data_IF_700282494228
#
_entry.id   IF_700282494228
#
_cell.length_a   1.000
_cell.length_b   1.000
_cell.length_c   1.000
_cell.angle_alpha   90.00
_cell.angle_beta   90.00
_cell.angle_gamma   90.00
#
_symmetry.space_group_name_H-M   'P 1'
#
loop_
_entity.id
_entity.type
_entity.pdbx_description
1 polymer ?
#
# COMPACT_ATOMS: atom_id res chain seq x y z
N UNK A 1 35.04 7.63 6.68
CA UNK A 1 35.17 6.33 6.04
C UNK A 1 33.96 5.70 6.07
N UNK A 2 33.43 5.44 7.86
CA UNK A 2 32.69 5.02 8.86
C UNK A 2 31.26 5.39 8.29
N UNK A 3 30.52 6.41 8.48
CA UNK A 3 29.49 7.11 7.81
C UNK A 3 29.11 6.73 6.47
N UNK A 4 30.14 6.34 5.81
CA UNK A 4 29.82 6.45 4.06
C UNK A 4 29.46 4.89 4.41
N UNK A 5 30.14 4.03 4.84
CA UNK A 5 29.49 2.73 5.03
C UNK A 5 28.56 2.03 5.49
N UNK A 6 27.90 2.93 7.00
CA UNK A 6 26.62 3.19 7.24
C UNK A 6 25.89 3.45 6.18
N UNK A 7 25.81 4.37 5.27
CA UNK A 7 24.61 5.23 4.68
C UNK A 7 24.67 4.40 3.51
N UNK A 8 25.39 3.57 3.19
CA UNK A 8 25.75 2.30 1.99
C UNK A 8 24.66 0.89 2.57
N UNK A 9 24.87 0.79 3.58
CA UNK A 9 24.20 0.00 4.08
C UNK A 9 22.71 0.06 4.70
N UNK A 10 22.17 0.98 4.74
CA UNK A 10 21.08 1.41 5.61
C UNK A 10 20.04 1.62 3.74
N UNK A 11 21.12 2.06 2.60
CA UNK A 11 20.49 2.05 1.45
C UNK A 11 20.16 0.70 0.69
N UNK A 12 21.18 -0.24 1.15
CA UNK A 12 21.11 -1.82 1.28
C UNK A 12 19.65 -2.45 1.52
N UNK A 13 19.76 -2.32 2.76
CA UNK A 13 18.42 -2.81 3.39
C UNK A 13 16.89 -2.10 2.78
N UNK A 14 16.88 -0.90 2.35
CA UNK A 14 16.29 -0.44 1.49
C UNK A 14 15.76 -0.78 -0.02
N UNK A 15 16.63 -1.32 -0.41
CA UNK A 15 16.81 -1.58 -2.08
C UNK A 15 16.46 -3.43 -1.78
N UNK A 16 16.80 -3.80 -0.53
CA UNK A 16 16.68 -5.15 -0.41
C UNK A 16 15.26 -5.50 -0.23
N UNK A 17 14.58 -4.65 0.58
CA UNK A 17 12.95 -4.50 1.00
C UNK A 17 12.20 -4.26 -0.24
N UNK A 18 12.52 -2.87 -0.93
CA UNK A 18 11.35 -2.45 -1.84
C UNK A 18 11.23 -3.53 -3.31
N UNK A 19 12.99 -4.23 -3.67
CA UNK A 19 12.75 -5.07 -4.94
C UNK A 19 11.99 -5.92 -4.63
N UNK A 20 11.57 -6.98 -3.74
CA UNK A 20 10.69 -7.99 -3.96
C UNK A 20 9.32 -7.85 -3.84
N UNK A 21 9.28 -6.37 -2.95
CA UNK A 21 7.61 -5.62 -2.56
C UNK A 21 7.48 -5.18 -4.25
N UNK A 22 7.94 -4.67 -4.79
CA UNK A 22 7.90 -4.22 -6.78
C UNK A 22 7.71 -5.59 -7.41
N UNK A 23 8.56 -6.32 -7.24
CA UNK A 23 8.12 -7.71 -8.37
C UNK A 23 6.32 -8.11 -7.79
N UNK A 24 6.76 -8.47 -6.31
CA UNK A 24 5.48 -9.19 -5.86
C UNK A 24 4.23 -8.60 -6.28
N UNK A 25 4.41 -7.17 -6.27
CA UNK A 25 3.12 -6.50 -7.02
C UNK A 25 3.23 -6.69 -8.60
N UNK A 26 4.15 -6.45 -9.23
CA UNK A 26 3.92 -6.86 -10.36
C UNK A 26 3.44 -8.10 -10.74
N UNK A 27 3.70 -9.26 -9.98
CA UNK A 27 3.00 -10.52 -10.09
C UNK A 27 1.33 -10.60 -9.81
N UNK A 28 1.10 -9.92 -8.85
CA UNK A 28 -0.33 -9.67 -8.42
C UNK A 28 -1.12 -8.82 -9.18
N UNK A 29 -0.49 -7.90 -10.39
CA UNK A 29 -1.04 -7.54 -11.12
C UNK A 29 -1.35 -8.27 -12.49
N UNK A 30 -0.15 -9.63 -12.60
CA UNK A 30 -0.04 -10.06 -13.97
C UNK A 30 -1.59 -11.31 -13.35
N UNK A 31 -1.69 -12.11 -11.95
CA UNK A 31 -2.10 -12.49 -11.66
C UNK A 31 -3.69 -12.12 -11.66
N UNK A 32 -3.96 -10.91 -11.12
CA UNK A 32 -5.39 -9.93 -11.27
C UNK A 32 -5.87 -10.39 -12.71
N UNK A 33 -5.15 -9.81 -13.66
CA UNK A 33 -5.56 -9.76 -14.94
C UNK A 33 -5.76 -11.24 -15.65
N UNK A 34 -5.31 -11.95 -15.70
CA UNK A 34 -5.49 -13.72 -15.48
C UNK A 34 -6.51 -14.29 -15.01
N UNK A 35 -7.17 -14.12 -13.87
CA UNK A 35 -8.20 -14.43 -13.02
C UNK A 35 -9.53 -13.50 -13.92
N UNK A 36 -9.14 -12.44 -13.92
CA UNK A 36 -9.80 -11.83 -15.21
C UNK A 36 -10.61 -12.26 -16.53
N UNK A 37 -9.56 -12.71 -17.15
CA UNK A 37 -9.77 -13.16 -18.14
C UNK A 37 -10.35 -14.49 -18.36
N UNK A 38 -9.72 -15.20 -17.38
CA UNK A 38 -10.32 -16.63 -17.06
C UNK A 38 -12.31 -16.28 -16.83
N UNK A 39 -12.73 -15.60 -16.05
CA UNK A 39 -13.92 -14.90 -15.54
C UNK A 39 -14.70 -14.42 -16.64
N UNK A 40 -14.43 -14.03 -17.58
CA UNK A 40 -14.50 -13.29 -19.07
C UNK A 40 -14.43 -14.27 -19.64
N UNK A 41 -13.98 -15.28 -19.67
CA UNK A 41 -13.92 -15.93 -20.58
C UNK A 41 -12.86 -16.01 -22.38
N UNK A 42 -11.85 -14.93 -21.78
CA UNK A 42 -10.59 -14.53 -22.74
C UNK A 42 -9.39 -15.08 -22.64
N UNK A 43 -8.53 -14.94 -23.27
CA UNK A 43 -6.78 -14.58 -22.90
C UNK A 43 -6.41 -13.76 -22.43
N UNK A 44 -5.91 -13.94 -21.05
CA UNK A 44 -5.03 -12.93 -20.28
C UNK A 44 -3.36 -12.98 -21.03
N UNK A 45 -2.73 -11.97 -20.53
CA UNK A 45 -1.55 -11.43 -21.27
C UNK A 45 -0.88 -13.13 -21.29
N UNK A 46 -0.44 -13.06 -22.99
CA UNK A 46 0.78 -14.34 -23.02
C UNK A 46 1.72 -14.13 -23.71
N UNK A 47 1.69 -12.84 -24.81
CA UNK A 47 2.58 -12.21 -25.65
C UNK A 47 3.80 -12.08 -24.99
N UNK A 48 3.96 -11.24 -24.24
CA UNK A 48 5.48 -10.35 -23.55
C UNK A 48 5.75 -11.39 -22.50
N UNK A 49 6.73 -12.38 -22.88
CA UNK A 49 7.43 -13.11 -22.05
C UNK A 49 6.49 -14.53 -21.92
N UNK A 50 7.51 -15.53 -21.11
CA UNK A 50 6.93 -16.90 -21.04
C UNK A 50 5.55 -16.63 -20.10
N UNK A 51 3.87 -17.05 -20.98
CA UNK A 51 2.81 -16.50 -20.21
C UNK A 51 2.29 -15.19 -19.83
N UNK A 52 3.43 -14.51 -20.72
CA UNK A 52 2.85 -13.26 -20.22
C UNK A 52 3.35 -12.34 -19.27
N UNK A 53 4.42 -12.84 -18.49
CA UNK A 53 4.95 -12.58 -16.89
C UNK A 53 5.92 -11.28 -17.27
N UNK A 54 6.47 -10.98 -18.56
CA UNK A 54 7.05 -9.91 -18.23
C UNK A 54 6.09 -8.54 -18.54
N UNK A 55 4.51 -8.72 -19.03
CA UNK A 55 3.87 -7.65 -19.40
C UNK A 55 3.45 -6.93 -18.58
N UNK A 56 3.68 -6.99 -17.31
CA UNK A 56 3.91 -6.04 -15.97
C UNK A 56 4.84 -5.16 -16.10
N UNK A 57 5.77 -4.97 -16.32
CA UNK A 57 7.37 -5.07 -16.56
C UNK A 57 7.29 -4.05 -17.71
N UNK A 58 6.55 -4.19 -18.66
CA UNK A 58 6.52 -3.68 -20.18
C UNK A 58 5.35 -2.31 -19.75
N UNK A 59 4.56 -2.57 -19.15
CA UNK A 59 3.53 -1.78 -18.77
C UNK A 59 4.00 -0.87 -18.10
N UNK A 60 5.08 -1.20 -17.04
CA UNK A 60 5.78 -0.11 -16.04
C UNK A 60 6.28 0.92 -17.28
N UNK A 61 7.62 0.52 -18.31
CA UNK A 61 7.93 1.33 -19.07
C UNK A 61 7.55 1.99 -19.94
N UNK A 62 6.19 1.17 -20.31
CA UNK A 62 5.31 2.49 -20.95
C UNK A 62 5.27 3.46 -20.16
N UNK A 63 4.91 3.35 -18.54
CA UNK A 63 4.20 4.59 -18.16
C UNK A 63 5.04 5.37 -18.04
N UNK A 64 6.51 5.14 -17.67
CA UNK A 64 7.77 5.81 -17.60
C UNK A 64 7.81 7.06 -18.98
N UNK A 65 7.52 6.21 -20.41
CA UNK A 65 7.97 6.76 -21.27
C UNK A 65 6.98 7.93 -21.75
N UNK A 66 5.82 7.76 -21.42
CA UNK A 66 4.52 8.22 -21.18
C UNK A 66 4.39 9.68 -21.43
N UNK A 67 3.67 10.47 -22.19
CA UNK A 67 3.85 11.67 -22.20
C UNK A 67 2.82 12.17 -20.66
N UNK A 68 3.10 13.20 -20.09
CA UNK A 68 2.23 13.61 -19.03
C UNK A 68 1.15 14.83 -19.16
N UNK A 69 -0.42 14.62 -19.15
CA UNK A 69 -1.19 15.38 -19.97
C UNK A 69 -1.59 15.92 -18.80
N UNK A 70 -1.50 17.21 -18.34
CA UNK A 70 -2.12 17.54 -17.55
C UNK A 70 -3.40 18.85 -17.84
N UNK A 71 -4.56 19.00 -17.28
CA UNK A 71 -5.79 19.70 -17.71
C UNK A 71 -5.34 21.27 -17.57
N UNK A 72 -5.95 21.95 -18.62
CA UNK A 72 -5.57 23.15 -18.85
C UNK A 72 -6.02 24.05 -17.65
N UNK A 73 -7.23 23.58 -17.27
CA UNK A 73 -7.15 24.59 -15.80
C UNK A 73 -6.51 23.99 -14.37
N UNK A 74 -6.13 23.35 -14.65
CA UNK A 74 -5.96 22.44 -13.34
C UNK A 74 -5.01 23.56 -12.44
N UNK A 75 -4.48 23.72 -11.00
CA UNK A 75 -3.15 23.60 -10.31
C UNK A 75 -2.26 22.87 -10.61
N UNK A 76 -1.41 22.85 -11.46
CA UNK A 76 0.02 22.09 -12.24
C UNK A 76 0.58 21.76 -10.29
N UNK A 77 1.36 22.70 -10.04
CA UNK A 77 1.99 22.15 -8.62
C UNK A 77 1.27 21.33 -7.54
N UNK A 78 0.39 21.64 -7.33
CA UNK A 78 -0.85 20.35 -6.48
C UNK A 78 -1.30 19.27 -7.42
N UNK A 79 -1.52 19.36 -8.62
CA UNK A 79 -1.55 18.20 -9.36
C UNK A 79 -0.82 17.00 -9.37
N UNK A 80 0.35 17.74 -9.67
CA UNK A 80 2.15 16.96 -9.62
C UNK A 80 2.30 16.49 -8.11
N UNK A 81 2.05 17.07 -7.31
CA UNK A 81 2.68 16.58 -6.04
C UNK A 81 1.35 15.77 -5.29
N UNK A 82 0.15 15.80 -5.87
CA UNK A 82 -1.01 14.81 -5.23
C UNK A 82 -0.19 12.74 -4.98
N UNK A 83 -0.54 12.74 -6.43
CA UNK A 83 0.38 11.24 -6.64
C UNK A 83 1.95 11.01 -6.33
N UNK A 84 2.70 12.44 -5.88
CA UNK A 84 3.89 12.12 -5.57
C UNK A 84 3.89 11.54 -3.88
N UNK A 85 3.24 12.57 -3.27
CA UNK A 85 2.36 12.27 -1.86
C UNK A 85 2.02 10.81 -1.20
N UNK A 86 1.40 10.62 -2.26
CA UNK A 86 0.57 9.06 -2.13
C UNK A 86 1.71 8.29 -2.40
N UNK A 87 2.25 8.37 -3.27
CA UNK A 87 3.34 6.72 -3.30
C UNK A 87 4.72 7.19 -2.18
N UNK A 88 4.71 8.34 -2.20
CA UNK A 88 5.71 8.32 -0.88
C UNK A 88 5.26 8.00 0.32
N UNK A 89 3.93 8.09 0.95
CA UNK A 89 3.85 7.63 1.96
C UNK A 89 3.07 6.37 1.79
N UNK A 90 3.01 5.41 0.88
CA UNK A 90 2.61 4.03 0.46
C UNK A 90 4.27 3.56 0.16
N UNK A 91 5.26 4.04 0.21
CA UNK A 91 6.50 2.88 0.56
C UNK A 91 7.04 3.65 1.91
N UNK A 92 6.55 4.30 2.59
CA UNK A 92 7.37 4.95 3.96
C UNK A 92 6.76 4.08 5.00
N UNK A 93 5.00 3.41 4.83
CA UNK A 93 3.94 2.56 5.27
C UNK A 93 5.19 1.24 5.23
N UNK A 94 6.16 0.80 4.17
CA UNK A 94 7.11 -0.49 4.67
C UNK A 94 8.14 -0.77 5.35
N UNK A 95 8.82 0.83 5.83
CA UNK A 95 9.42 0.77 6.78
C UNK A 95 9.63 -0.02 8.48
N UNK A 96 8.19 -0.32 8.85
CA UNK A 96 8.15 -0.55 9.46
C UNK A 96 7.27 -1.70 9.86
N UNK A 97 6.86 -2.44 8.74
CA UNK A 97 6.67 -3.90 8.51
C UNK A 97 7.57 -5.35 8.71
N UNK A 98 7.55 -5.89 9.61
CA UNK A 98 8.50 -7.12 9.80
C UNK A 98 8.49 -7.70 8.82
N UNK A 99 9.46 -8.27 8.36
CA UNK A 99 9.84 -9.48 7.28
C UNK A 99 10.53 -10.54 7.69
N UNK A 100 10.95 -10.40 8.84
CA UNK A 100 11.18 -11.77 9.96
C UNK A 100 11.78 -11.17 11.22
N UNK A 101 12.17 -11.57 12.43
CA UNK A 101 12.26 -11.35 13.48
C UNK A 101 13.80 -10.65 13.30
N UNK A 102 14.38 -10.91 12.80
CA UNK A 102 16.32 -9.87 12.72
C UNK A 102 16.03 -8.82 11.65
N UNK A 103 15.23 -8.99 10.66
CA UNK A 103 14.90 -7.85 9.34
C UNK A 103 13.75 -6.82 9.55
N UNK A 104 13.70 -5.79 10.35
CA UNK A 104 13.10 -4.89 10.28
C UNK A 104 13.68 -3.30 9.73
N UNK A 105 13.37 -2.99 9.20
CA UNK A 105 13.93 -1.35 8.64
C UNK A 105 13.67 -0.40 9.77
N UNK A 106 12.57 -0.13 10.18
CA UNK A 106 12.32 0.34 11.79
C UNK A 106 11.84 0.00 12.42
N UNK A 107 12.54 -0.50 13.91
CA UNK A 107 11.67 -1.01 14.96
C UNK A 107 11.03 0.06 15.84
N UNK A 108 9.69 0.48 15.93
CA UNK A 108 9.34 1.47 16.54
C UNK A 108 8.73 0.88 17.39
N UNK A 109 8.65 1.06 18.69
CA UNK A 109 7.21 0.79 20.03
C UNK A 109 5.99 1.15 19.53
N UNK A 110 5.83 1.90 18.92
CA UNK A 110 4.70 2.50 18.18
C UNK A 110 4.22 2.31 16.51
N UNK A 111 4.53 0.73 16.20
CA UNK A 111 4.53 0.86 15.17
C UNK A 111 3.43 1.04 14.35
N UNK A 112 2.58 0.61 15.00
CA UNK A 112 0.75 0.15 14.20
C UNK A 112 0.35 1.49 14.29
N UNK A 113 1.08 2.59 15.28
CA UNK A 113 0.22 4.11 14.84
C UNK A 113 0.59 4.41 14.35
N UNK A 114 2.25 4.78 13.98
CA UNK A 114 2.59 4.41 12.76
C UNK A 114 2.10 4.61 11.47
N UNK A 115 1.75 3.15 11.23
CA UNK A 115 1.30 2.77 10.54
C UNK A 115 -0.24 3.51 9.44
N UNK A 116 -1.31 3.57 10.68
CA UNK A 116 -2.32 4.48 10.76
C UNK A 116 -2.57 5.61 10.47
N UNK A 117 -0.70 6.13 11.00
CA UNK A 117 -0.89 7.85 10.59
C UNK A 117 -0.44 7.74 8.86
N UNK A 118 0.05 7.30 8.44
CA UNK A 118 1.11 7.28 7.27
C UNK A 118 -0.49 7.11 6.63
N UNK A 119 -1.14 5.92 6.66
CA UNK A 119 -2.12 5.61 6.18
C UNK A 119 -3.04 6.85 5.89
N UNK A 120 -3.63 7.71 7.13
CA UNK A 120 -4.61 8.49 6.90
C UNK A 120 -4.08 9.28 6.53
N UNK A 121 -2.56 10.46 6.29
CA UNK A 121 -1.76 10.94 5.65
C UNK A 121 -2.06 10.11 4.22
N UNK A 122 -2.45 9.68 3.25
CA UNK A 122 -2.53 9.05 1.58
C UNK A 122 -3.83 9.67 1.52
N UNK A 123 -4.79 9.68 2.02
CA UNK A 123 -5.83 10.33 1.54
C UNK A 123 -5.94 11.78 1.00
N UNK A 124 -4.90 12.44 1.60
CA UNK A 124 -4.73 13.85 1.50
C UNK A 124 -4.22 14.00 0.16
N UNK A 125 -3.30 12.91 -0.46
CA UNK A 125 -3.10 12.99 -1.92
C UNK A 125 -4.04 12.67 -2.98
N UNK A 126 -5.10 12.23 -2.61
CA UNK A 126 -6.64 11.89 -3.54
C UNK A 126 -7.81 12.89 -3.58
N UNK A 127 -7.30 13.91 -1.69
CA UNK A 127 -8.24 14.84 -2.04
C UNK A 127 -7.62 16.33 -2.45
N UNK A 128 -6.17 16.64 -2.54
CA UNK A 128 -5.00 17.14 -3.26
C UNK A 128 -5.33 17.23 -4.73
N UNK A 129 -5.75 15.97 -5.25
CA UNK A 129 -5.86 15.58 -6.72
C UNK A 129 -6.88 15.84 -7.04
N UNK A 130 -8.25 15.90 -6.42
CA UNK A 130 -9.16 15.94 -7.05
C UNK A 130 -9.86 17.56 -7.16
N UNK A 131 -9.26 18.37 -5.34
CA UNK A 131 -9.13 19.62 -5.89
C UNK A 131 -8.52 20.23 -7.29
N UNK A 132 -7.15 19.91 -6.97
CA UNK A 132 -6.53 20.39 -7.88
C UNK A 132 -6.64 20.59 -9.61
N UNK A 133 -7.87 19.35 -9.76
CA UNK A 133 -8.30 19.18 -11.82
C UNK A 133 -9.15 20.74 -11.41
N UNK A 134 -9.40 20.98 -10.81
CA UNK A 134 -10.15 22.33 -10.94
C UNK A 134 -11.91 22.21 -12.10
N UNK A 135 -12.33 20.64 -11.28
CA UNK A 135 -13.17 20.36 -12.05
C UNK A 135 -14.32 19.67 -11.13
N UNK A 136 -15.73 19.81 -11.10
CA UNK A 136 -16.82 19.57 -10.40
C UNK A 136 -16.18 17.69 -9.84
N UNK A 137 -16.93 17.14 -10.78
CA UNK A 137 -16.59 15.55 -10.97
C UNK A 137 -15.42 15.15 -10.27
N UNK A 138 -14.28 15.19 -10.64
CA UNK A 138 -13.05 14.48 -9.81
C UNK A 138 -13.19 15.37 -8.37
N UNK A 139 -13.40 16.64 -8.09
CA UNK A 139 -13.82 17.03 -6.95
C UNK A 139 -14.45 16.05 -5.96
N UNK A 140 -16.12 15.66 -6.33
CA UNK A 140 -16.52 15.26 -5.30
C UNK A 140 -16.46 14.07 -5.71
N UNK A 141 -15.79 13.54 -6.81
CA UNK A 141 -15.35 11.74 -6.45
C UNK A 141 -14.43 11.61 -5.40
N UNK A 142 -13.26 12.62 -5.40
CA UNK A 142 -12.36 12.85 -4.49
C UNK A 142 -12.78 12.88 -2.89
N UNK A 143 -13.34 13.79 -2.76
CA UNK A 143 -14.08 14.05 -1.22
C UNK A 143 -15.21 12.04 -1.04
N UNK A 144 -15.78 11.65 -2.11
CA UNK A 144 -16.43 10.62 -1.87
C UNK A 144 -15.56 9.31 -1.31
N UNK A 145 -14.19 9.46 -2.09
CA UNK A 145 -13.27 8.35 -2.08
C UNK A 145 -12.22 8.70 -0.72
N UNK A 146 -12.06 9.76 -0.06
CA UNK A 146 -11.99 10.02 0.86
C UNK A 146 -12.92 9.60 2.00
N UNK A 147 -13.53 9.83 2.07
CA UNK A 147 -15.23 9.83 3.35
C UNK A 147 -14.83 8.20 3.26
N UNK A 148 -15.38 7.46 1.97
CA UNK A 148 -14.68 5.74 2.09
C UNK A 148 -13.57 5.26 2.74
N UNK A 149 -13.03 5.69 2.69
CA UNK A 149 -11.11 5.52 2.97
C UNK A 149 -11.43 5.71 4.81
N UNK A 150 -11.68 6.69 5.17
CA UNK A 150 -11.44 7.11 6.28
C UNK A 150 -12.40 6.81 7.56
N UNK A 151 -13.34 6.18 6.65
CA UNK A 151 -14.65 5.61 7.61
C UNK A 151 -14.21 3.95 7.59
N UNK A 152 -13.99 3.40 6.53
CA UNK A 152 -13.48 2.15 6.60
C UNK A 152 -11.68 1.81 7.57
N UNK A 153 -10.86 2.63 7.62
CA UNK A 153 -9.73 2.82 8.54
C UNK A 153 -10.11 3.01 9.81
N UNK A 154 -11.04 3.61 9.95
CA UNK A 154 -11.52 3.13 11.50
C UNK A 154 -12.15 2.13 11.92
N UNK A 155 -12.70 1.53 10.71
CA UNK A 155 -13.20 0.10 11.52
C UNK A 155 -12.04 -0.72 11.82
N UNK A 156 -11.07 -0.56 10.31
CA UNK A 156 -9.84 -1.44 10.86
C UNK A 156 -9.49 -1.16 11.85
N UNK A 157 -9.00 0.59 12.54
CA UNK A 157 -8.44 0.85 13.88
C UNK A 157 -9.07 -0.32 15.21
N UNK A 158 -10.49 -0.19 14.52
CA UNK A 158 -11.28 -0.87 16.28
C UNK A 158 -11.01 -2.05 15.85
N UNK A 159 -10.77 -3.29 15.14
CA UNK A 159 -10.70 -4.03 15.31
C UNK A 159 -9.20 -4.53 15.50
N UNK A 160 -8.50 -3.99 14.97
CA UNK A 160 -6.43 -3.84 15.39
C UNK A 160 -6.82 -3.79 16.93
N UNK A 161 -7.27 -3.25 17.67
CA UNK A 161 -7.46 -3.10 19.19
C UNK A 161 -7.65 -3.71 19.84
N UNK A 162 -8.34 -4.62 19.41
CA UNK A 162 -8.64 -6.78 19.85
C UNK A 162 -7.46 -7.14 19.85
N UNK A 163 -6.33 -7.34 18.60
CA UNK A 163 -5.41 -7.85 18.77
C UNK A 163 -4.21 -7.12 19.65
N UNK A 164 -4.30 -5.91 19.68
CA UNK A 164 -3.33 -5.19 20.57
C UNK A 164 -3.91 -5.75 22.05
N UNK A 165 -4.70 -5.43 22.48
CA UNK A 165 -5.56 -6.53 23.63
C UNK A 165 -4.84 -7.61 23.97
N UNK A 166 -4.75 -8.61 23.10
CA UNK A 166 -4.21 -9.73 23.18
C UNK A 166 -2.81 -9.77 23.66
N UNK A 167 -2.01 -8.88 22.98
CA UNK A 167 -0.81 -9.01 23.07
C UNK A 167 -0.17 -8.06 23.97
N UNK A 168 -0.99 -6.74 24.42
CA UNK A 168 0.16 -5.53 25.29
C UNK A 168 1.13 -5.18 25.17
N UNK A 169 1.18 -5.11 23.43
CA UNK A 169 2.20 -4.15 22.50
C UNK A 169 1.75 -3.21 21.37
N UNK A 170 2.44 -1.95 21.39
CA UNK A 170 2.14 -1.45 19.72
C UNK A 170 3.10 -1.84 18.64
N UNK A 171 4.39 -2.65 18.98
CA UNK A 171 5.28 -2.80 17.85
C UNK A 171 4.91 -4.33 17.16
N UNK A 172 5.14 -3.65 16.19
CA UNK A 172 4.33 -4.89 14.80
C UNK A 172 4.98 -5.95 15.32
N UNK A 173 6.39 -6.06 15.48
CA UNK A 173 7.63 -7.23 15.85
C UNK A 173 7.04 -8.03 16.65
N UNK A 174 6.81 -7.29 17.84
CA UNK A 174 5.99 -8.45 19.03
C UNK A 174 4.57 -8.71 18.56
N UNK A 175 3.91 -7.98 17.80
CA UNK A 175 2.60 -8.67 17.70
C UNK A 175 2.77 -10.45 16.80
N UNK A 176 3.73 -10.14 15.61
CA UNK A 176 4.09 -11.54 15.09
C UNK A 176 4.85 -12.30 16.07
N UNK A 177 5.53 -11.59 17.16
CA UNK A 177 6.52 -12.85 17.59
C UNK A 177 4.78 -13.68 18.73
N UNK A 178 4.13 -12.78 18.69
CA UNK A 178 3.38 -13.67 19.98
C UNK A 178 2.57 -14.60 19.24
N UNK A 179 2.16 -14.67 17.83
CA UNK A 179 1.67 -15.62 17.31
C UNK A 179 2.26 -16.89 16.65
N UNK A 180 3.53 -17.20 17.37
CA UNK A 180 4.56 -18.05 16.79
C UNK A 180 3.89 -19.58 17.13
N UNK A 181 2.98 -19.27 18.77
CA UNK A 181 2.16 -21.03 19.44
C UNK A 181 0.57 -21.09 18.44
N UNK A 182 0.14 -20.06 18.46
CA UNK A 182 -1.24 -19.64 17.94
C UNK A 182 -1.50 -18.43 16.75
N UNK A 183 -1.88 -18.56 15.78
CA UNK A 183 -1.98 -17.49 15.10
C UNK A 183 -3.57 -16.77 15.29
N UNK A 184 -3.49 -15.33 16.02
CA UNK A 184 -4.73 -14.71 15.94
C UNK A 184 -6.25 -14.85 15.23
N UNK A 185 -6.26 -15.12 14.26
CA UNK A 185 -7.13 -15.40 13.42
C UNK A 185 -8.27 -17.12 13.72
N UNK A 186 -7.88 -17.64 14.51
CA UNK A 186 -8.30 -18.77 15.24
C UNK A 186 -9.06 -18.28 16.68
N UNK A 187 -8.49 -17.52 17.21
CA UNK A 187 -9.41 -17.15 18.17
C UNK A 187 -10.38 -15.93 17.85
N UNK A 188 -9.71 -14.71 17.09
CA UNK A 188 -10.71 -13.24 16.66
C UNK A 188 -11.21 -13.79 15.27
N UNK A 189 -11.91 -14.97 14.80
CA UNK A 189 -12.57 -15.63 13.70
C UNK A 189 -12.99 -14.44 13.13
N UNK A 190 -14.57 -14.52 13.69
CA UNK A 190 -15.05 -12.94 13.85
C UNK A 190 -14.68 -11.65 13.18
N UNK A 191 -13.79 -11.49 14.24
CA UNK A 191 -13.27 -9.98 13.77
C UNK A 191 -12.04 -10.05 12.53
N UNK A 192 -11.51 -10.99 11.96
CA UNK A 192 -11.05 -11.50 11.23
C UNK A 192 -11.84 -11.37 9.92
N UNK A 193 -13.09 -12.13 9.88
CA UNK A 193 -14.37 -11.67 8.80
C UNK A 193 -14.60 -10.07 8.43
N UNK A 194 -14.94 -9.26 9.90
CA UNK A 194 -14.82 -7.82 10.05
C UNK A 194 -13.86 -7.31 9.16
N UNK A 195 -12.28 -7.56 9.78
CA UNK A 195 -11.53 -7.18 8.89
C UNK A 195 -11.46 -7.45 7.44
N UNK A 196 -11.76 -8.41 6.61
CA UNK A 196 -11.39 -8.70 5.57
C UNK A 196 -12.71 -7.82 4.77
N UNK A 197 -13.63 -7.73 5.04
CA UNK A 197 -14.92 -6.95 4.53
C UNK A 197 -14.71 -5.70 4.63
N UNK A 198 -13.92 -5.25 5.53
CA UNK A 198 -13.33 -3.49 5.49
C UNK A 198 -12.46 -3.24 4.79
N UNK A 199 -11.24 -3.93 4.71
CA UNK A 199 -10.35 -3.88 3.69
C UNK A 199 -10.73 -3.80 1.96
N UNK A 200 -11.62 -4.92 2.04
CA UNK A 200 -12.36 -4.59 0.42
C UNK A 200 -12.84 -3.83 0.06
N UNK A 201 -13.63 -3.33 1.15
CA UNK A 201 -14.80 -2.10 0.71
C UNK A 201 -13.90 -1.02 1.31
N UNK A 202 -12.86 -0.58 1.71
CA UNK A 202 -11.75 0.19 2.00
C UNK A 202 -11.64 0.86 0.08
N UNK A 203 -10.91 -0.26 -1.04
CA UNK A 203 -10.21 -0.05 -1.71
C UNK A 203 -11.52 0.83 -2.81
N UNK A 204 -11.04 1.58 -3.51
CA UNK A 204 -11.56 2.31 -4.34
C UNK A 204 -11.57 1.72 -6.27
#
# INVERSE_FOLDING_TARGET
MEYLNSIFLEIYKIIFLLVPVLVSVALIVWLDRRVWAFVQKRQGPNVVGPFGLLQSLADALKYIFKEIIIPASSNKVIFILAPIVTMTLALIAWAVIPFSEIHVLADINVGILYLFAVSSLGVYGIIMGGWASNSKYPFLGSIRSAAQMVSYEVSIGIIIINVLLCVGSLNLNDIVLAQKNLWFIVPLFPMFVIFFISALAETN
#
